data_IF_931687109742
#
_entry.id   IF_931687109742
#
_cell.length_a   1.000
_cell.length_b   1.000
_cell.length_c   1.000
_cell.angle_alpha   90.00
_cell.angle_beta   90.00
_cell.angle_gamma   90.00
#
_symmetry.space_group_name_H-M   'P 1'
#
loop_
_entity.id
_entity.type
_entity.pdbx_description
1 polymer ?
#
# COMPACT_ATOMS: atom_id res chain seq x y z
N UNK A 1 -17.42 -5.14 0.70
CA UNK A 1 -16.14 -5.37 1.43
C UNK A 1 -15.66 -6.18 1.77
N UNK A 2 -16.21 -7.36 0.63
CA UNK A 2 -15.21 -8.86 0.11
C UNK A 2 -13.76 -8.45 -1.11
N UNK A 3 -13.90 -7.78 -1.39
CA UNK A 3 -13.31 -6.91 -2.25
C UNK A 3 -11.93 -6.25 -1.66
N UNK A 4 -12.40 -5.42 -0.54
CA UNK A 4 -11.68 -4.77 0.40
C UNK A 4 -10.99 -5.89 1.52
N UNK A 5 -11.30 -6.63 2.26
CA UNK A 5 -10.61 -8.20 2.83
C UNK A 5 -9.92 -8.58 1.30
N UNK A 6 -9.95 -9.60 0.43
CA UNK A 6 -8.94 -9.47 -0.21
C UNK A 6 -7.99 -9.22 -0.70
N UNK A 7 -8.15 -7.81 -1.08
CA UNK A 7 -6.67 -6.85 -1.15
C UNK A 7 -5.90 -7.06 0.12
N UNK A 8 -6.60 -6.65 0.78
CA UNK A 8 -5.67 -7.04 2.29
C UNK A 8 -5.20 -8.02 2.93
N UNK A 9 -5.82 -9.07 2.58
CA UNK A 9 -5.64 -10.45 3.02
C UNK A 9 -4.11 -10.64 1.67
N UNK A 10 -4.13 -10.27 0.39
CA UNK A 10 -3.01 -10.87 -0.37
C UNK A 10 -2.03 -9.74 -0.51
N UNK A 11 -2.26 -8.15 0.04
CA UNK A 11 -1.49 -7.42 0.64
C UNK A 11 -0.77 -7.80 1.86
N UNK A 12 -1.25 -8.09 2.87
CA UNK A 12 -0.53 -8.64 3.87
C UNK A 12 0.09 -10.22 3.90
N UNK A 13 -0.15 -10.98 2.76
CA UNK A 13 1.04 -12.29 2.64
C UNK A 13 1.93 -11.94 1.80
N UNK A 14 2.26 -11.39 1.21
CA UNK A 14 3.28 -10.77 0.39
C UNK A 14 4.12 -9.77 1.69
N UNK A 15 3.56 -8.79 2.26
CA UNK A 15 4.42 -8.28 3.39
C UNK A 15 4.95 -9.18 4.45
N UNK A 16 4.09 -10.36 5.02
CA UNK A 16 4.73 -10.84 5.78
C UNK A 16 6.02 -12.09 5.56
N UNK A 17 5.78 -12.44 4.27
CA UNK A 17 6.69 -12.69 2.96
C UNK A 17 8.08 -12.44 3.21
N UNK A 18 7.67 -10.62 3.21
CA UNK A 18 9.52 -9.79 3.03
C UNK A 18 9.54 -10.15 3.99
N UNK A 19 8.46 -9.53 4.97
CA UNK A 19 9.62 -9.53 6.74
C UNK A 19 9.85 -11.01 6.97
N UNK A 20 9.89 -11.90 6.99
CA UNK A 20 10.48 -13.38 6.86
C UNK A 20 11.79 -13.33 6.21
N UNK A 21 11.94 -12.77 5.13
CA UNK A 21 12.88 -12.87 3.93
C UNK A 21 13.89 -11.74 4.85
N UNK A 22 13.35 -10.64 4.89
CA UNK A 22 14.29 -9.61 5.57
C UNK A 22 15.12 -9.90 6.97
N UNK A 23 14.34 -10.67 8.01
CA UNK A 23 15.13 -11.23 9.09
C UNK A 23 16.19 -12.11 8.83
N UNK A 24 15.63 -12.81 7.35
CA UNK A 24 16.86 -14.27 7.03
C UNK A 24 17.85 -13.50 6.33
N UNK A 25 17.79 -12.24 6.33
CA UNK A 25 18.78 -11.07 5.01
C UNK A 25 18.41 -11.61 3.71
N UNK A 26 17.26 -12.05 3.07
CA UNK A 26 17.24 -12.51 1.76
C UNK A 26 16.08 -11.95 1.39
N UNK A 27 15.78 -10.74 2.05
CA UNK A 27 15.05 -9.57 0.89
C UNK A 27 16.14 -8.57 0.23
N UNK A 28 15.30 -9.00 -1.41
CA UNK A 28 15.90 -8.23 -2.26
C UNK A 28 15.70 -6.78 -2.28
N UNK A 29 16.23 -5.92 -3.18
CA UNK A 29 15.75 -4.31 -3.46
C UNK A 29 14.65 -4.37 -4.38
N UNK A 30 14.41 -5.40 -5.18
CA UNK A 30 13.30 -5.62 -6.19
C UNK A 30 12.06 -6.02 -5.21
N UNK A 31 11.99 -6.98 -4.71
CA UNK A 31 11.08 -7.18 -3.72
C UNK A 31 10.43 -6.50 -2.42
N UNK A 32 11.61 -5.01 -1.88
CA UNK A 32 11.05 -4.30 -1.21
C UNK A 32 10.03 -2.94 -1.95
N UNK A 33 10.89 -2.99 -3.13
CA UNK A 33 10.24 -1.99 -4.11
C UNK A 33 8.55 -2.80 -4.42
N UNK A 34 8.29 -4.03 -4.83
CA UNK A 34 7.19 -4.52 -4.88
C UNK A 34 6.33 -3.94 -3.76
N UNK A 35 6.81 -4.59 -2.26
CA UNK A 35 5.87 -4.36 -1.20
C UNK A 35 5.82 -3.04 -0.75
N UNK A 36 6.40 -2.17 -1.44
CA UNK A 36 6.21 -0.96 -1.07
C UNK A 36 5.12 0.00 -1.52
N UNK A 37 5.27 0.07 -3.13
CA UNK A 37 3.94 0.45 -4.03
C UNK A 37 2.84 -0.22 -4.04
N UNK A 38 2.93 -1.58 -3.68
CA UNK A 38 1.32 -2.18 -4.06
C UNK A 38 0.78 -2.41 -2.31
N UNK A 39 1.30 -1.99 -1.22
CA UNK A 39 0.87 -1.88 0.66
C UNK A 39 0.40 -0.20 0.27
N UNK A 40 1.39 0.47 -0.15
CA UNK A 40 0.68 2.03 -0.60
C UNK A 40 -0.85 1.97 -1.26
N UNK A 41 -0.55 1.19 -2.64
CA UNK A 41 -1.57 1.26 -2.98
C UNK A 41 -2.79 0.73 -2.82
N UNK A 42 -2.64 -0.65 -2.19
CA UNK A 42 -3.98 -1.15 -1.30
C UNK A 42 -4.84 -0.36 -0.15
N UNK A 43 -3.51 0.45 0.13
CA UNK A 43 -4.29 1.45 1.56
C UNK A 43 -4.78 3.03 0.57
N UNK A 44 -4.66 3.13 -0.05
CA UNK A 44 -4.98 4.05 -0.73
C UNK A 44 -6.50 3.37 -1.15
N UNK A 45 -6.55 2.29 -1.83
CA UNK A 45 -7.98 2.16 -2.39
C UNK A 45 -8.49 1.71 -1.23
N UNK A 46 -8.16 1.01 -0.29
CA UNK A 46 -9.29 0.51 0.66
C UNK A 46 -9.65 2.06 1.90
N UNK A 47 -8.76 2.53 2.17
CA UNK A 47 -9.45 3.78 2.67
C UNK A 47 -10.45 4.81 1.87
N UNK A 48 -10.29 4.55 0.57
CA UNK A 48 -10.85 5.34 -0.35
C UNK A 48 -12.24 4.87 -0.24
N UNK A 49 -12.89 3.71 -0.30
CA UNK A 49 -13.74 2.86 -0.65
C UNK A 49 -14.47 3.15 1.28
N UNK A 50 -13.55 3.26 2.59
CA UNK A 50 -14.01 3.57 3.68
C UNK A 50 -14.45 4.77 3.86
N UNK A 51 -14.15 5.97 3.30
CA UNK A 51 -14.80 7.29 2.93
C UNK A 51 -15.83 7.09 2.23
N UNK A 52 -15.76 6.18 1.33
CA UNK A 52 -16.94 6.19 0.40
C UNK A 52 -18.32 5.62 1.41
N UNK A 53 -18.12 4.62 1.69
CA UNK A 53 -19.02 3.52 2.65
C UNK A 53 -19.63 4.49 3.78
N UNK A 54 -18.74 5.34 4.23
CA UNK A 54 -19.36 6.84 5.21
C UNK A 54 -20.30 7.45 5.09
N UNK A 55 -20.02 7.18 3.70
CA UNK A 55 -20.90 9.06 2.95
C UNK A 55 -20.36 10.13 3.63
N UNK A 56 -21.53 11.61 3.32
CA UNK A 56 -20.72 12.67 4.14
C UNK A 56 -20.06 12.35 5.12
N UNK A 57 -20.13 11.57 6.03
CA UNK A 57 -19.56 11.36 7.41
C UNK A 57 -17.89 11.12 6.99
N UNK A 58 -18.09 10.37 6.21
CA UNK A 58 -16.27 9.86 5.89
C UNK A 58 -15.02 11.34 5.43
N UNK A 59 -16.20 12.65 5.22
CA UNK A 59 -15.12 13.61 4.59
C UNK A 59 -15.03 14.30 5.45
N UNK A 60 -15.72 14.07 6.83
CA UNK A 60 -15.52 14.50 8.17
C UNK A 60 -14.38 13.94 8.78
N UNK A 61 -13.98 15.77 9.59
CA UNK A 61 -12.40 15.46 10.29
C UNK A 61 -12.25 14.48 11.46
N UNK A 62 -13.70 14.54 12.39
CA UNK A 62 -13.94 13.69 13.69
C UNK A 62 -13.99 12.43 13.25
N UNK A 63 -14.04 12.10 11.98
CA UNK A 63 -14.57 10.72 11.92
C UNK A 63 -12.58 9.78 11.37
N UNK A 64 -12.57 8.63 11.92
CA UNK A 64 -10.74 8.42 11.65
C UNK A 64 -11.03 8.33 10.04
N UNK A 65 -11.86 7.48 9.03
CA UNK A 65 -11.50 7.39 8.12
C UNK A 65 -11.28 8.46 7.04
N UNK A 66 -11.96 9.28 7.72
CA UNK A 66 -11.23 11.16 6.91
C UNK A 66 -9.96 11.49 7.26
N UNK A 67 -9.39 11.45 8.55
CA UNK A 67 -8.17 11.13 8.33
C UNK A 67 -6.95 10.33 7.99
N UNK A 68 -7.31 8.92 8.33
CA UNK A 68 -6.63 7.92 7.61
C UNK A 68 -6.69 8.33 5.70
N UNK A 69 -7.18 8.35 5.03
CA UNK A 69 -7.36 8.88 4.05
C UNK A 69 -6.85 9.76 3.27
N UNK A 70 -6.73 10.96 4.44
CA UNK A 70 -5.93 12.02 4.13
C UNK A 70 -4.51 11.57 4.31
N UNK A 71 -3.55 11.45 5.78
CA UNK A 71 -2.53 10.81 6.19
C UNK A 71 -2.29 9.72 5.11
N UNK A 72 -2.77 8.94 4.74
CA UNK A 72 -2.48 7.72 4.04
C UNK A 72 -1.75 7.89 2.45
N UNK A 73 -2.05 9.50 2.11
CA UNK A 73 -2.11 9.77 0.71
C UNK A 73 -1.05 9.70 0.19
N UNK A 74 -0.05 10.67 1.01
CA UNK A 74 1.46 10.85 0.83
C UNK A 74 2.45 9.49 0.96
N UNK A 75 1.96 8.28 1.04
CA UNK A 75 2.63 6.82 1.63
C UNK A 75 2.81 6.59 0.00
N UNK A 76 2.53 7.16 -1.20
CA UNK A 76 2.72 6.78 -2.20
C UNK A 76 3.78 7.67 -3.47
N UNK A 77 4.06 8.42 -2.46
CA UNK A 77 5.13 10.10 -2.85
C UNK A 77 6.35 9.56 -2.04
N UNK A 78 6.11 9.40 -0.87
CA UNK A 78 7.69 9.20 0.14
C UNK A 78 8.60 8.50 0.31
N UNK A 79 9.89 8.69 0.47
CA UNK A 79 10.50 7.68 0.24
C UNK A 79 11.12 6.87 -0.87
N UNK A 80 10.83 7.39 -1.69
CA UNK A 80 10.36 6.94 -2.91
C UNK A 80 9.03 6.24 -3.35
N UNK A 81 8.83 7.34 -4.24
CA UNK A 81 7.36 7.19 -5.02
C UNK A 81 6.93 5.61 -5.50
N UNK A 82 5.38 5.47 -5.89
CA UNK A 82 5.27 4.41 -6.29
C UNK A 82 5.78 4.11 -8.17
N UNK A 83 5.66 5.54 -8.40
CA UNK A 83 6.18 5.34 -9.89
C UNK A 83 7.94 5.24 -10.10
N UNK A 84 8.37 5.44 -9.04
CA UNK A 84 10.25 5.55 -8.77
C UNK A 84 10.28 3.51 -8.45
N UNK A 85 9.08 2.97 -7.41
CA UNK A 85 9.25 1.64 -7.04
C UNK A 85 8.85 0.79 -8.52
N UNK A 86 8.26 1.11 -9.34
CA UNK A 86 7.76 0.64 -10.41
C UNK A 86 8.66 0.81 -11.65
N UNK A 87 9.80 1.68 -11.58
CA UNK A 87 11.39 1.27 -12.60
C UNK A 87 12.22 1.05 -11.81
N UNK A 88 12.35 0.95 -10.59
CA UNK A 88 13.20 -0.24 -10.30
C UNK A 88 12.95 -1.62 -10.54
N UNK A 89 11.27 -2.05 -10.62
CA UNK A 89 11.17 -3.63 -10.95
C UNK A 89 11.32 -3.30 -12.72
N UNK A 90 11.05 -2.76 -13.20
CA UNK A 90 11.12 -2.80 -14.75
C UNK A 90 12.52 -2.89 -15.30
N UNK A 91 13.15 -1.84 -14.60
CA UNK A 91 15.08 -2.33 -14.44
C UNK A 91 15.41 -4.04 -14.76
N UNK A 92 14.92 -4.22 -13.03
CA UNK A 92 15.16 -5.85 -13.20
C UNK A 92 14.62 -6.49 -13.98
N UNK A 93 13.45 -6.50 -14.72
CA UNK A 93 12.96 -7.29 -15.40
C UNK A 93 13.87 -6.88 -16.95
N UNK A 94 14.81 -6.26 -17.13
CA UNK A 94 15.51 -5.47 -18.17
C UNK A 94 14.78 -4.76 -19.49
N UNK A 95 13.67 -3.98 -19.09
CA UNK A 95 12.87 -3.33 -19.55
C UNK A 95 12.89 -2.01 -19.65
#
# INVERSE_FOLDING_TARGET
FAEMITKLEVAQAYIDDCVVAHAERKLSPIDAAKAKWWSAQVQSEVLDECVQLHGGYGFMNEYRAARAWRDARVTKIWAGSNEIMKELIGRDLGL
#
